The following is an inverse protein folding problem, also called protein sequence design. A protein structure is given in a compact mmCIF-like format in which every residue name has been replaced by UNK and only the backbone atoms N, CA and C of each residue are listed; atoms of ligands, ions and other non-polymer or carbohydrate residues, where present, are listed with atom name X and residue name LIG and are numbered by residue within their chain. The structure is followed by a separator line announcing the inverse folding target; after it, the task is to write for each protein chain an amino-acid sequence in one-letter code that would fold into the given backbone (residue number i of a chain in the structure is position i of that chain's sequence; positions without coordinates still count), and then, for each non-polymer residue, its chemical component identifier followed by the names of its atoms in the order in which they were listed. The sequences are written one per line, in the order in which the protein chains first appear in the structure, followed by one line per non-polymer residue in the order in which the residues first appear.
data_IF_457744886084
#
_entry.id   IF_457744886084
#
_cell.length_a   1.000
_cell.length_b   1.000
_cell.length_c   1.000
_cell.angle_alpha   90.00
_cell.angle_beta   90.00
_cell.angle_gamma   90.00
#
_symmetry.space_group_name_H-M   'P 1'
#
loop_
_entity.id
_entity.type
_entity.pdbx_description
1 polymer ?
#
# COMPACT_ATOMS: atom_id res chain seq x y z
N UNK A 1 -40.06 46.14 12.99
CA UNK A 1 -39.06 45.68 13.73
C UNK A 1 -39.02 44.42 13.73
N UNK A 2 -38.57 43.86 12.54
CA UNK A 2 -37.86 42.60 12.00
C UNK A 2 -37.05 42.04 13.06
N UNK A 3 -37.53 41.01 14.23
CA UNK A 3 -36.66 40.57 15.16
C UNK A 3 -36.33 39.65 14.44
N UNK A 4 -35.10 39.38 14.00
CA UNK A 4 -33.97 38.37 13.53
C UNK A 4 -34.41 36.96 14.29
N UNK A 5 -34.90 36.09 13.78
CA UNK A 5 -34.96 34.71 13.98
C UNK A 5 -33.50 33.83 13.87
N UNK A 6 -32.49 34.21 15.15
CA UNK A 6 -31.62 33.70 15.22
C UNK A 6 -31.35 31.94 14.77
N UNK A 7 -31.52 31.79 13.70
CA UNK A 7 -31.32 30.19 13.52
C UNK A 7 -30.09 29.43 13.82
N UNK A 8 -30.30 29.35 15.47
CA UNK A 8 -29.25 28.01 16.04
C UNK A 8 -28.97 27.05 14.78
N UNK A 9 -28.04 27.32 13.86
CA UNK A 9 -27.82 26.06 13.08
C UNK A 9 -26.87 25.02 13.98
N UNK A 10 -27.66 24.17 15.00
CA UNK A 10 -26.85 22.99 15.67
C UNK A 10 -25.92 22.48 14.45
N UNK A 11 -24.65 22.97 14.83
CA UNK A 11 -24.05 22.21 13.84
C UNK A 11 -24.00 20.84 14.55
N UNK A 12 -24.50 19.86 14.23
CA UNK A 12 -24.64 18.43 14.49
C UNK A 12 -23.25 17.78 13.82
N UNK A 13 -22.39 17.69 15.45
CA UNK A 13 -21.11 17.09 15.00
C UNK A 13 -21.50 16.16 15.11
N UNK A 14 -21.18 15.48 13.41
CA UNK A 14 -22.04 14.12 13.40
C UNK A 14 -20.97 13.14 14.06
N UNK A 15 -21.35 12.32 14.54
CA UNK A 15 -20.83 11.45 15.45
C UNK A 15 -20.28 10.49 14.44
N UNK A 16 -19.27 10.90 12.96
CA UNK A 16 -18.50 9.76 12.33
C UNK A 16 -18.32 8.71 13.16
N UNK A 17 -19.16 7.79 13.43
CA UNK A 17 -18.52 6.17 13.78
C UNK A 17 -17.51 6.30 13.20
N UNK A 18 -17.04 4.67 14.08
CA UNK A 18 -15.67 4.24 13.39
C UNK A 18 -15.29 3.82 12.53
N UNK A 19 -17.22 3.11 11.90
CA UNK A 19 -17.04 2.90 10.07
C UNK A 19 -16.77 3.79 8.87
N UNK A 20 -17.11 4.97 9.68
CA UNK A 20 -16.49 6.44 8.85
C UNK A 20 -15.53 6.64 8.73
N UNK A 21 -14.92 6.95 9.69
CA UNK A 21 -13.16 7.13 10.15
C UNK A 21 -12.96 5.94 9.33
N UNK A 22 -12.79 4.88 9.17
CA UNK A 22 -12.34 3.65 8.25
C UNK A 22 -12.48 3.88 6.97
N UNK A 23 -13.57 3.89 6.43
CA UNK A 23 -13.67 4.27 5.50
C UNK A 23 -12.91 5.43 4.55
N UNK A 24 -13.06 6.48 5.83
CA UNK A 24 -12.24 7.79 5.38
C UNK A 24 -10.44 7.58 4.82
N UNK A 25 -10.43 6.48 6.16
CA UNK A 25 -8.54 6.17 6.02
C UNK A 25 -8.48 5.09 4.84
N UNK A 26 -9.20 4.58 4.23
CA UNK A 26 -9.44 3.68 3.18
C UNK A 26 -8.74 4.86 1.68
N UNK A 27 -9.71 5.75 1.66
CA UNK A 27 -9.69 6.16 0.79
C UNK A 27 -8.02 7.41 0.93
N UNK A 28 -7.95 7.96 1.40
CA UNK A 28 -6.53 8.67 2.19
C UNK A 28 -5.55 7.65 1.75
N UNK A 29 -5.49 6.02 2.32
CA UNK A 29 -4.81 5.65 1.60
C UNK A 29 -4.94 5.07 -0.22
N UNK A 30 -5.64 4.76 -0.49
CA UNK A 30 -5.82 4.27 -1.76
C UNK A 30 -5.19 5.67 -3.12
N UNK A 31 -5.53 7.09 -2.46
CA UNK A 31 -4.72 8.18 -2.96
C UNK A 31 -2.86 8.28 -2.73
N UNK A 32 -2.79 7.52 -1.90
CA UNK A 32 -1.49 8.39 -0.93
C UNK A 32 -0.64 6.50 -2.10
N UNK A 33 -1.26 5.73 -1.87
CA UNK A 33 -0.32 4.69 -2.52
C UNK A 33 -0.49 4.22 -4.27
N UNK A 34 -1.26 5.12 -4.65
CA UNK A 34 -1.45 4.81 -5.65
C UNK A 34 -0.32 5.34 -6.93
N UNK A 35 0.55 6.07 -6.44
CA UNK A 35 1.91 6.76 -7.46
C UNK A 35 3.24 5.76 -6.59
N UNK A 36 2.70 4.59 -5.85
CA UNK A 36 3.92 3.47 -5.63
C UNK A 36 4.61 4.34 -4.81
N UNK A 37 4.60 5.78 -4.00
CA UNK A 37 5.34 6.01 -3.05
C UNK A 37 4.85 7.07 -1.97
N UNK A 38 5.17 6.85 -1.15
CA UNK A 38 4.42 7.56 -0.22
C UNK A 38 4.83 9.05 0.61
N UNK A 39 4.33 10.19 0.46
CA UNK A 39 4.86 11.11 0.51
C UNK A 39 5.46 11.40 2.20
N UNK A 40 5.91 11.53 2.52
CA UNK A 40 6.43 11.98 4.27
C UNK A 40 5.17 12.68 4.63
N UNK A 41 4.35 13.93 4.25
CA UNK A 41 3.67 14.64 5.07
C UNK A 41 2.28 14.11 4.83
N UNK A 42 2.29 12.99 3.57
CA UNK A 42 0.85 11.85 3.65
C UNK A 42 0.95 10.98 4.94
N UNK A 43 2.12 10.59 4.98
CA UNK A 43 2.22 9.48 6.22
C UNK A 43 2.04 10.53 7.55
N UNK A 44 2.14 11.13 7.56
CA UNK A 44 2.15 11.86 8.83
C UNK A 44 0.81 12.42 8.92
N UNK A 45 0.20 13.11 7.59
CA UNK A 45 -1.31 13.45 8.17
C UNK A 45 -1.96 12.28 8.21
N UNK A 46 -1.72 10.82 7.67
CA UNK A 46 -2.81 9.37 8.34
C UNK A 46 -2.57 9.31 9.36
N UNK A 47 -1.14 9.29 9.95
CA UNK A 47 -0.62 8.99 11.49
C UNK A 47 -1.72 9.47 12.36
N UNK A 48 -2.15 11.59 12.13
CA UNK A 48 -2.25 11.82 12.32
C UNK A 48 -3.94 11.60 12.92
N UNK A 49 -4.60 11.71 11.45
CA UNK A 49 -5.96 10.96 11.51
C UNK A 49 -6.27 9.87 11.95
N UNK A 50 -5.52 8.96 12.24
CA UNK A 50 -5.58 7.72 12.97
C UNK A 50 -5.32 8.06 14.97
N UNK A 51 -4.38 8.42 15.49
CA UNK A 51 -4.97 9.30 16.69
C UNK A 51 -5.75 10.18 16.91
N UNK A 52 -6.37 10.89 16.12
CA UNK A 52 -7.41 11.47 16.35
C UNK A 52 -8.63 10.82 16.14
N UNK A 53 -8.88 9.95 15.70
CA UNK A 53 -9.78 8.78 15.10
C UNK A 53 -9.90 7.41 16.23
N UNK A 54 -8.43 7.22 16.88
CA UNK A 54 -8.53 6.25 17.91
C UNK A 54 -8.26 4.76 17.02
N UNK A 55 -8.14 4.77 15.75
CA UNK A 55 -7.58 3.69 14.50
C UNK A 55 -6.30 3.00 14.89
N UNK A 56 -6.33 1.32 15.26
CA UNK A 56 -5.06 0.98 15.64
C UNK A 56 -4.06 1.00 14.51
N UNK A 57 -2.80 0.85 14.78
CA UNK A 57 -1.95 -0.13 13.63
C UNK A 57 -2.29 -1.35 13.27
N UNK A 58 -2.90 -2.14 14.06
CA UNK A 58 -3.85 -3.25 13.38
C UNK A 58 -4.52 -3.25 12.09
N UNK A 59 -5.47 -1.88 12.51
CA UNK A 59 -6.50 -1.60 11.17
C UNK A 59 -6.24 -1.05 10.36
N UNK A 60 -5.29 -0.45 10.62
CA UNK A 60 -4.48 0.34 9.09
C UNK A 60 -3.68 -0.79 8.28
N UNK A 61 -2.86 -1.91 8.92
CA UNK A 61 -2.64 -3.16 8.37
C UNK A 61 -3.84 -3.21 7.54
N UNK A 62 -4.67 -3.85 8.37
CA UNK A 62 -5.94 -4.27 7.31
C UNK A 62 -6.02 -3.97 6.39
N UNK A 63 -6.16 -2.83 6.13
CA UNK A 63 -6.88 -2.07 5.13
C UNK A 63 -5.55 -1.86 4.23
N UNK A 64 -4.35 -2.00 4.77
CA UNK A 64 -3.52 -1.88 3.68
C UNK A 64 -3.32 -3.38 2.81
N UNK A 65 -3.91 -4.48 3.51
CA UNK A 65 -3.06 -5.40 2.79
C UNK A 65 -5.02 -5.73 2.33
N UNK A 66 -5.70 -5.39 1.90
CA UNK A 66 -7.27 -5.29 1.06
C UNK A 66 -6.44 -5.07 -0.30
N UNK A 67 -6.85 -5.80 -1.10
CA UNK A 67 -6.46 -5.89 -2.75
C UNK A 67 -6.87 -4.70 -3.39
N UNK A 68 -7.29 -3.60 -3.18
CA UNK A 68 -7.66 -2.53 -3.15
C UNK A 68 -6.41 -1.56 -3.18
N UNK A 69 -5.68 -1.72 -2.65
CA UNK A 69 -4.77 -1.13 -2.17
C UNK A 69 -3.17 -1.82 -2.33
N UNK A 70 -3.29 -3.24 -1.59
CA UNK A 70 -2.12 -3.77 -1.77
C UNK A 70 -0.81 -3.56 -1.43
N UNK A 71 -0.66 -3.43 -0.03
CA UNK A 71 0.54 -2.85 0.06
C UNK A 71 0.93 -3.70 1.47
N UNK A 72 1.80 -4.13 1.98
CA UNK A 72 2.55 -4.81 2.87
C UNK A 72 2.85 -3.71 4.01
N UNK A 73 2.99 -3.72 4.93
CA UNK A 73 3.40 -3.36 6.80
C UNK A 73 4.70 -2.73 6.24
N UNK A 74 5.89 -3.71 5.36
CA UNK A 74 7.07 -3.29 5.46
C UNK A 74 7.20 -1.93 4.42
N UNK A 75 6.40 -2.34 3.27
CA UNK A 75 6.06 -1.31 2.56
C UNK A 75 6.00 0.03 2.92
N UNK A 76 4.71 0.12 3.87
CA UNK A 76 4.54 1.18 4.19
C UNK A 76 5.28 2.00 5.35
N UNK A 77 5.64 1.15 6.31
CA UNK A 77 6.78 1.88 6.58
C UNK A 77 8.12 2.46 5.97
N UNK A 78 8.38 1.75 4.85
CA UNK A 78 9.40 2.38 3.96
C UNK A 78 8.87 3.67 3.00
N UNK A 79 7.62 3.55 3.13
CA UNK A 79 6.85 4.24 2.20
C UNK A 79 7.27 4.72 0.52
N UNK A 80 7.68 3.47 0.23
CA UNK A 80 7.81 3.18 -1.01
C UNK A 80 7.22 1.77 -1.42
N UNK A 81 6.30 1.17 -2.66
CA UNK A 81 5.62 0.32 -2.72
C UNK A 81 7.22 -0.40 -3.17
N UNK A 82 7.35 -1.83 -2.88
CA UNK A 82 8.45 -2.93 -2.51
C UNK A 82 7.32 -3.34 -4.22
N UNK A 83 7.09 -2.69 -4.98
CA UNK A 83 7.18 -3.39 -6.66
C UNK A 83 8.10 -4.09 -6.71
N UNK A 84 8.12 -5.70 -7.00
CA UNK A 84 8.86 -6.08 -7.43
C UNK A 84 9.60 -5.88 -8.40
N UNK A 85 11.14 -5.45 -8.09
CA UNK A 85 11.93 -5.20 -9.56
C UNK A 85 10.89 -6.44 -10.19
N UNK A 86 10.40 -5.62 -11.59
CA UNK A 86 9.80 -6.86 -12.29
C UNK A 86 11.37 -8.17 -12.58
N UNK A 87 10.44 -8.93 -12.60
CA UNK A 87 10.85 -10.11 -13.29
C UNK A 87 11.14 -9.31 -14.76
N UNK A 88 12.49 -8.69 -15.08
CA UNK A 88 12.05 -8.47 -16.03
C UNK A 88 12.72 -9.46 -16.97
N UNK A 89 11.96 -10.11 -17.36
CA UNK A 89 11.98 -11.59 -18.48
C UNK A 89 12.98 -11.49 -19.64
N UNK A 90 13.54 -9.83 -19.35
CA UNK A 90 14.79 -10.24 -20.75
C UNK A 90 16.27 -9.25 -19.33
N UNK A 91 16.16 -9.75 -18.09
CA UNK A 91 16.89 -8.98 -17.15
C UNK A 91 18.06 -10.52 -17.50
N UNK A 92 18.91 -10.60 -18.09
CA UNK A 92 20.11 -12.18 -18.36
C UNK A 92 20.49 -12.15 -17.20
N UNK A 93 19.96 -13.78 -17.43
CA UNK A 93 20.48 -14.14 -15.72
C UNK A 93 22.03 -14.32 -15.78
N UNK A 94 22.03 -13.75 -14.54
CA UNK A 94 23.45 -13.59 -13.71
C UNK A 94 24.22 -14.44 -14.15
N UNK A 95 25.31 -14.61 -14.76
CA UNK A 95 26.55 -15.45 -14.94
C UNK A 95 26.62 -16.37 -14.25
N UNK A 96 26.46 -16.55 -12.71
CA UNK A 96 26.22 -17.30 -11.85
C UNK A 96 25.16 -18.42 -11.94
N UNK A 97 24.27 -17.45 -12.28
CA UNK A 97 22.61 -18.77 -12.46
C UNK A 97 23.05 -19.86 -13.95
N UNK A 98 23.87 -19.22 -14.95
CA UNK A 98 23.70 -20.35 -16.02
C UNK A 98 25.04 -21.41 -15.89
N UNK A 99 25.55 -21.31 -14.83
CA UNK A 99 26.89 -22.47 -14.09
C UNK A 99 26.14 -23.73 -13.82
N UNK A 100 25.14 -23.31 -12.70
CA UNK A 100 24.07 -23.92 -12.11
C UNK A 100 23.32 -25.29 -13.24
N UNK A 101 22.35 -24.19 -14.57
CA UNK A 101 21.65 -24.42 -14.80
C UNK A 101 22.39 -25.76 -15.76
N UNK A 102 23.91 -25.42 -16.28
CA UNK A 102 24.58 -25.78 -17.16
C UNK A 102 24.63 -27.38 -16.55
N UNK A 103 25.28 -27.16 -15.03
CA UNK A 103 25.89 -28.34 -14.50
C UNK A 103 24.75 -28.64 -13.98
N UNK A 104 23.93 -28.79 -14.00
CA UNK A 104 22.10 -29.89 -13.50
C UNK A 104 21.97 -30.26 -14.91
N UNK A 105 21.98 -29.63 -16.10
CA UNK A 105 21.51 -30.04 -17.55
C UNK A 105 22.94 -31.57 -17.59
N UNK A 106 24.09 -31.08 -17.72
CA UNK A 106 24.85 -32.09 -17.74
C UNK A 106 24.59 -33.89 -17.03
N UNK A 107 24.38 -33.39 -15.16
CA UNK A 107 24.07 -33.96 -14.38
C UNK A 107 22.73 -34.95 -14.69
N UNK A 108 21.56 -34.28 -15.76
CA UNK A 108 20.78 -35.41 -16.02
C UNK A 108 20.58 -35.62 -17.63
N UNK A 109 21.98 -35.87 -17.99
CA UNK A 109 21.94 -36.27 -19.52
C UNK A 109 21.30 -35.85 -20.56
N UNK A 110 20.73 -34.67 -20.52
CA UNK A 110 20.43 -33.89 -21.73
C UNK A 110 21.36 -33.27 -22.10
N UNK A 111 22.25 -33.91 -23.08
CA UNK A 111 23.50 -32.72 -23.69
C UNK A 111 22.59 -32.80 -25.34
N UNK A 112 21.94 -31.40 -25.50
CA UNK A 112 21.77 -31.23 -26.87
C UNK A 112 21.45 -31.76 -27.63
N UNK A 113 19.93 -32.18 -28.69
CA UNK A 113 19.87 -32.27 -30.41
C UNK A 113 20.80 -31.05 -31.23
N UNK A 114 21.72 -31.64 -31.75
CA UNK A 114 22.20 -30.56 -32.36
C UNK A 114 21.16 -29.91 -33.87
N UNK A 115 21.61 -28.70 -33.97
CA UNK A 115 21.01 -28.07 -35.21
C UNK A 115 19.46 -27.69 -35.49
#
# INVERSE_FOLDING_TARGET
LIGSLRRTRSVQKKSEGIGMALHDLKVMLQQACVTGVIHPLERRSIREFMGKKGISKSQLIALLKTQEIGWTEKEWEDGAKHDNILYDENKALSPLDRDLVDEFLKTQGLEKLPK
#
